data_IF_772996603185
#
_entry.id   IF_772996603185
#
_cell.length_a   1.000
_cell.length_b   1.000
_cell.length_c   1.000
_cell.angle_alpha   90.00
_cell.angle_beta   90.00
_cell.angle_gamma   90.00
#
_symmetry.space_group_name_H-M   'P 1'
#
loop_
_entity.id
_entity.type
_entity.pdbx_description
1 polymer ?
#
# COMPACT_ATOMS: atom_id res chain seq x y z
N UNK A 1 -13.36 44.00 6.58
CA UNK A 1 -13.06 44.37 5.65
C UNK A 1 -12.81 43.93 4.17
N UNK A 2 -13.42 44.14 3.28
CA UNK A 2 -13.49 43.54 2.20
C UNK A 2 -12.13 43.73 1.74
N UNK A 3 -11.29 42.74 0.98
CA UNK A 3 -10.33 42.50 -0.26
C UNK A 3 -10.92 41.37 -1.49
N UNK A 4 -11.30 42.32 -2.26
CA UNK A 4 -11.06 41.46 -3.54
C UNK A 4 -10.24 40.91 -4.63
N UNK A 5 -10.44 39.40 -4.97
CA UNK A 5 -9.33 39.10 -5.77
C UNK A 5 -9.34 39.70 -6.96
N UNK A 6 -8.84 40.10 -7.38
CA UNK A 6 -8.22 40.42 -8.91
C UNK A 6 -8.91 40.14 -9.93
N UNK A 7 -9.93 40.92 -11.07
CA UNK A 7 -10.39 40.72 -12.01
C UNK A 7 -9.93 39.56 -13.20
N UNK A 8 -8.46 39.87 -13.18
CA UNK A 8 -7.20 38.78 -13.70
C UNK A 8 -7.76 37.61 -14.16
N UNK A 9 -7.93 36.77 -12.47
CA UNK A 9 -8.35 35.32 -11.61
C UNK A 9 -9.19 35.20 -12.76
N UNK A 10 -10.37 35.26 -12.70
CA UNK A 10 -12.19 35.58 -13.21
C UNK A 10 -11.30 35.19 -14.40
N UNK A 11 -11.10 35.54 -15.63
CA UNK A 11 -11.19 35.81 -16.44
C UNK A 11 -10.02 34.64 -17.21
N UNK A 12 -8.95 34.14 -16.50
CA UNK A 12 -8.05 32.79 -17.05
C UNK A 12 -9.20 31.93 -16.55
N UNK A 13 -9.81 31.63 -15.33
CA UNK A 13 -10.88 30.70 -15.38
C UNK A 13 -11.99 30.70 -15.98
N UNK A 14 -12.90 31.57 -16.60
CA UNK A 14 -13.39 31.64 -17.33
C UNK A 14 -13.00 31.16 -18.99
N UNK A 15 -11.90 31.68 -19.18
CA UNK A 15 -11.38 31.21 -20.27
C UNK A 15 -11.11 29.29 -20.22
N UNK A 16 -10.54 28.94 -19.31
CA UNK A 16 -10.07 27.27 -18.97
C UNK A 16 -11.49 26.47 -19.31
N UNK A 17 -12.71 27.18 -18.54
CA UNK A 17 -14.44 26.27 -18.72
C UNK A 17 -14.65 26.98 -20.00
N UNK A 18 -14.34 28.20 -20.87
CA UNK A 18 -14.55 28.14 -21.92
C UNK A 18 -13.72 27.04 -23.00
N UNK A 19 -12.84 26.88 -23.22
CA UNK A 19 -11.61 25.75 -23.51
C UNK A 19 -12.09 24.61 -23.62
N UNK A 20 -12.48 24.06 -22.70
CA UNK A 20 -12.96 22.52 -21.56
C UNK A 20 -14.44 22.56 -22.84
N UNK A 21 -15.21 23.41 -22.57
CA UNK A 21 -16.70 23.26 -23.73
C UNK A 21 -16.12 22.84 -25.21
N UNK A 22 -15.40 23.61 -25.40
CA UNK A 22 -14.81 23.66 -27.32
C UNK A 22 -14.20 22.52 -27.18
N UNK A 23 -13.40 21.69 -26.44
CA UNK A 23 -12.80 20.58 -26.73
C UNK A 23 -14.12 19.53 -26.67
N UNK A 24 -15.30 19.17 -26.67
CA UNK A 24 -16.10 18.51 -26.87
C UNK A 24 -17.38 18.41 -28.38
N UNK A 25 -16.58 18.93 -29.54
CA UNK A 25 -17.49 18.55 -30.70
C UNK A 25 -16.93 17.76 -31.33
N UNK A 26 -16.96 16.40 -31.46
CA UNK A 26 -16.27 15.56 -32.03
C UNK A 26 -18.01 14.60 -32.40
N UNK A 27 -18.42 15.17 -33.36
CA UNK A 27 -19.74 14.08 -34.05
C UNK A 27 -19.73 12.89 -33.74
N UNK A 28 -20.63 11.55 -33.54
CA UNK A 28 -21.05 10.82 -33.40
C UNK A 28 -21.18 10.05 -34.97
N UNK A 29 -20.01 9.38 -35.76
CA UNK A 29 -20.34 8.42 -36.93
C UNK A 29 -21.29 7.42 -36.53
N UNK A 30 -22.49 7.58 -36.98
CA UNK A 30 -23.05 6.33 -37.17
C UNK A 30 -22.71 5.00 -38.85
N UNK A 31 -22.46 3.97 -37.92
CA UNK A 31 -21.72 2.53 -38.37
C UNK A 31 -23.00 1.92 -38.59
N UNK A 32 -24.03 2.41 -39.90
CA UNK A 32 -24.65 1.62 -40.68
C UNK A 32 -24.26 0.25 -40.67
N UNK A 33 -24.62 -0.70 -39.99
CA UNK A 33 -24.48 -2.48 -40.78
C UNK A 33 -25.81 -2.39 -41.17
N UNK A 34 -26.30 -2.72 -42.37
CA UNK A 34 -27.04 -3.05 -42.97
C UNK A 34 -27.32 -4.75 -42.34
N UNK A 35 -28.67 -5.21 -41.88
CA UNK A 35 -29.33 -6.52 -41.40
C UNK A 35 -29.82 -7.20 -42.96
N UNK A 36 -29.39 -7.57 -43.48
CA UNK A 36 -30.38 -8.06 -45.03
C UNK A 36 -29.81 -10.00 -44.33
N UNK A 37 -31.13 -10.88 -44.19
CA UNK A 37 -31.58 -11.89 -44.72
C UNK A 37 -30.74 -12.95 -45.17
N UNK A 38 -29.99 -14.01 -44.23
CA UNK A 38 -29.75 -15.39 -44.59
C UNK A 38 -30.80 -15.72 -43.77
N UNK A 39 -31.81 -16.99 -44.22
CA UNK A 39 -32.18 -18.02 -43.77
C UNK A 39 -31.59 -19.10 -43.43
N UNK A 40 -31.78 -19.87 -42.54
CA UNK A 40 -31.79 -21.25 -41.99
C UNK A 40 -32.32 -22.15 -43.16
N UNK A 41 -31.51 -22.58 -44.36
CA UNK A 41 -32.04 -23.63 -45.09
C UNK A 41 -30.80 -24.73 -44.91
N UNK A 42 -31.56 -26.07 -44.38
CA UNK A 42 -30.82 -27.22 -44.53
C UNK A 42 -30.55 -27.84 -45.83
N UNK A 43 -28.79 -28.13 -45.49
CA UNK A 43 -28.53 -29.36 -46.63
C UNK A 43 -27.88 -30.39 -45.75
N UNK A 44 -28.12 -31.03 -45.67
CA UNK A 44 -28.09 -32.59 -45.60
C UNK A 44 -26.84 -32.90 -46.36
N UNK A 45 -25.23 -33.39 -46.29
CA UNK A 45 -24.88 -33.67 -47.22
C UNK A 45 -24.79 -35.45 -46.29
N UNK A 46 -25.05 -36.54 -47.17
CA UNK A 46 -24.33 -37.55 -46.81
C UNK A 46 -23.56 -37.89 -47.58
N UNK A 47 -22.41 -38.57 -46.59
CA UNK A 47 -21.14 -39.44 -46.94
C UNK A 47 -21.53 -40.51 -46.10
N UNK A 48 -21.59 -41.55 -47.36
CA UNK A 48 -21.69 -43.23 -46.93
C UNK A 48 -20.64 -43.50 -45.63
N UNK A 49 -21.25 -44.65 -45.35
CA UNK A 49 -21.07 -45.86 -44.28
C UNK A 49 -19.93 -46.90 -45.05
N UNK A 50 -18.97 -47.73 -44.46
CA UNK A 50 -18.71 -48.70 -44.72
C UNK A 50 -18.00 -49.17 -43.27
N UNK A 51 -18.81 -50.02 -42.26
CA UNK A 51 -17.78 -50.83 -41.68
C UNK A 51 -17.07 -50.95 -40.20
N UNK A 52 -17.61 -51.04 -38.98
CA UNK A 52 -16.72 -51.28 -37.90
C UNK A 52 -16.26 -50.88 -36.84
N UNK A 53 -16.12 -51.05 -35.29
CA UNK A 53 -16.86 -51.22 -34.43
C UNK A 53 -16.65 -50.60 -33.13
N UNK A 54 -17.62 -49.78 -32.77
CA UNK A 54 -17.70 -49.15 -31.16
C UNK A 54 -16.55 -48.41 -30.57
N UNK A 55 -16.58 -47.32 -29.91
CA UNK A 55 -15.80 -46.87 -28.86
C UNK A 55 -16.50 -45.73 -28.18
N UNK A 56 -17.52 -46.25 -26.82
CA UNK A 56 -18.17 -45.17 -26.65
C UNK A 56 -17.75 -43.89 -25.93
N UNK A 57 -17.67 -43.07 -26.84
CA UNK A 57 -17.33 -41.43 -26.67
C UNK A 57 -18.11 -40.78 -25.35
N UNK A 58 -17.31 -41.07 -24.35
CA UNK A 58 -18.01 -40.42 -23.09
C UNK A 58 -17.23 -39.09 -23.67
N UNK A 59 -18.43 -38.04 -23.73
CA UNK A 59 -18.17 -36.78 -23.26
C UNK A 59 -17.13 -36.64 -21.74
N UNK A 60 -16.09 -36.06 -22.08
CA UNK A 60 -15.29 -35.82 -20.83
C UNK A 60 -15.53 -34.46 -20.19
N UNK A 61 -15.67 -34.59 -19.25
CA UNK A 61 -16.46 -33.04 -18.77
C UNK A 61 -15.49 -31.96 -18.39
N UNK A 62 -15.59 -30.68 -18.41
CA UNK A 62 -14.98 -29.93 -17.78
C UNK A 62 -14.23 -30.12 -16.66
N UNK A 63 -12.61 -29.93 -16.65
CA UNK A 63 -11.77 -30.27 -15.18
C UNK A 63 -12.46 -29.03 -14.63
N UNK A 64 -12.88 -29.21 -13.33
CA UNK A 64 -12.56 -28.34 -12.19
C UNK A 64 -11.73 -28.12 -11.80
N UNK A 65 -11.15 -26.41 -12.35
CA UNK A 65 -9.63 -25.92 -12.12
C UNK A 65 -9.21 -25.71 -10.55
N UNK A 66 -8.41 -26.41 -10.21
CA UNK A 66 -7.93 -26.31 -8.87
C UNK A 66 -7.11 -25.23 -8.20
N UNK A 67 -8.08 -24.14 -7.84
CA UNK A 67 -7.08 -22.52 -7.24
C UNK A 67 -6.29 -22.75 -5.67
N UNK A 68 -5.31 -22.35 -5.83
CA UNK A 68 -4.60 -22.26 -4.12
C UNK A 68 -4.13 -20.98 -4.10
N UNK A 69 -3.80 -20.64 -2.71
CA UNK A 69 -3.32 -19.52 -3.13
C UNK A 69 -1.85 -19.80 -1.95
N UNK A 70 -0.60 -19.04 -2.44
CA UNK A 70 0.98 -18.36 -1.96
C UNK A 70 0.33 -18.22 0.17
N UNK A 71 0.79 -19.18 0.62
CA UNK A 71 1.11 -19.46 2.07
C UNK A 71 2.67 -19.60 2.69
N UNK A 72 3.21 -18.12 2.30
CA UNK A 72 4.18 -17.55 2.55
C UNK A 72 4.99 -16.03 2.56
N UNK A 73 4.94 -15.96 4.04
CA UNK A 73 4.90 -14.33 3.92
C UNK A 73 5.90 -13.50 3.13
N UNK A 74 7.51 -14.24 2.94
CA UNK A 74 8.15 -14.01 2.08
C UNK A 74 8.00 -14.15 0.90
N UNK A 75 6.93 -14.98 0.18
CA UNK A 75 6.63 -15.38 -0.94
C UNK A 75 7.62 -16.83 -1.32
N UNK A 76 6.57 -17.26 -2.21
CA UNK A 76 6.78 -18.37 -2.72
C UNK A 76 7.53 -18.58 -4.05
N UNK A 77 9.04 -19.45 -4.11
CA UNK A 77 9.83 -19.63 -4.73
C UNK A 77 9.32 -20.62 -6.18
N UNK A 78 9.29 -20.28 -7.33
CA UNK A 78 9.03 -21.28 -8.23
C UNK A 78 9.71 -21.63 -9.31
N UNK A 79 9.96 -22.66 -9.84
CA UNK A 79 11.17 -23.18 -10.66
C UNK A 79 10.52 -24.07 -12.08
N UNK A 80 11.84 -24.57 -13.35
CA UNK A 80 11.26 -24.89 -14.25
C UNK A 80 11.31 -25.98 -14.31
N UNK A 81 11.53 -26.71 -13.04
CA UNK A 81 11.40 -28.22 -12.57
C UNK A 81 10.91 -28.54 -11.05
N UNK A 82 10.43 -29.71 -10.84
CA UNK A 82 10.87 -29.81 -9.26
C UNK A 82 12.09 -29.59 -8.87
N UNK A 83 12.39 -29.24 -8.00
CA UNK A 83 13.90 -28.91 -7.38
C UNK A 83 14.56 -28.47 -8.76
N UNK A 84 14.65 -27.85 -9.66
CA UNK A 84 15.10 -27.49 -10.72
C UNK A 84 15.58 -25.51 -10.65
N UNK A 85 16.07 -25.08 -11.50
CA UNK A 85 16.45 -23.86 -11.88
C UNK A 85 15.56 -22.14 -10.99
N UNK A 86 15.43 -21.34 -10.09
CA UNK A 86 14.63 -20.69 -10.14
C UNK A 86 14.47 -19.43 -10.93
N UNK A 87 12.97 -19.65 -11.34
CA UNK A 87 12.82 -19.11 -11.97
C UNK A 87 12.17 -17.72 -11.91
N UNK A 88 11.19 -17.69 -10.54
CA UNK A 88 11.34 -16.35 -9.93
C UNK A 88 10.35 -16.85 -8.22
N UNK A 89 9.35 -15.68 -8.06
CA UNK A 89 9.15 -15.79 -6.84
C UNK A 89 7.70 -15.26 -6.80
N UNK A 90 6.78 -16.01 -6.68
CA UNK A 90 5.06 -15.60 -6.22
C UNK A 90 5.02 -14.79 -4.81
N UNK A 91 4.32 -13.64 -5.09
CA UNK A 91 3.99 -13.02 -3.42
C UNK A 91 3.43 -13.77 -2.72
N UNK A 92 3.27 -13.40 -1.57
CA UNK A 92 2.52 -14.27 -0.69
C UNK A 92 0.92 -13.85 -0.77
N UNK A 93 -0.04 -14.72 -0.60
CA UNK A 93 -1.43 -14.56 -1.00
C UNK A 93 -1.58 -14.76 -2.22
N UNK A 94 -1.04 -14.90 -3.20
CA UNK A 94 -1.29 -14.76 -4.96
C UNK A 94 -1.99 -16.09 -5.38
N UNK A 95 -2.93 -15.95 -6.18
CA UNK A 95 -4.09 -17.13 -6.41
C UNK A 95 -2.83 -17.77 -7.80
N UNK A 96 -3.08 -18.99 -7.58
CA UNK A 96 -2.36 -20.26 -8.39
C UNK A 96 -2.99 -21.40 -9.11
N UNK A 97 -3.45 -21.56 -10.48
CA UNK A 97 -3.97 -22.64 -10.91
C UNK A 97 -3.53 -23.66 -10.45
N UNK A 98 -3.53 -24.94 -10.04
CA UNK A 98 -2.92 -26.31 -10.84
C UNK A 98 -2.91 -26.76 -11.23
N UNK A 99 -1.90 -26.99 -12.43
CA UNK A 99 -2.07 -27.60 -13.68
C UNK A 99 -1.79 -29.34 -13.48
N UNK A 100 -0.46 -29.35 -12.78
CA UNK A 100 -0.53 -30.75 -12.38
C UNK A 100 -0.27 -31.02 -10.92
N UNK A 101 -0.63 -32.31 -10.44
CA UNK A 101 0.52 -33.12 -8.92
C UNK A 101 1.32 -33.50 -9.49
N UNK A 102 2.57 -33.46 -9.11
CA UNK A 102 4.18 -34.23 -9.68
C UNK A 102 3.90 -35.23 -8.46
N UNK A 103 4.66 -36.62 -8.21
CA UNK A 103 5.05 -37.14 -7.64
C UNK A 103 6.61 -36.79 -6.56
N UNK A 104 7.01 -35.96 -6.70
CA UNK A 104 8.45 -35.04 -6.33
C UNK A 104 7.95 -34.95 -4.95
N UNK A 105 7.95 -35.68 -4.02
CA UNK A 105 8.49 -35.28 -2.88
C UNK A 105 9.46 -34.92 -2.51
N UNK A 106 9.07 -33.32 -1.03
CA UNK A 106 9.94 -32.62 -0.11
C UNK A 106 9.66 -32.54 1.16
N UNK A 107 10.71 -32.44 1.99
CA UNK A 107 11.13 -31.74 3.00
C UNK A 107 12.12 -30.39 3.23
N UNK A 108 11.27 -29.19 3.75
CA UNK A 108 11.84 -28.01 3.40
C UNK A 108 11.76 -28.02 5.39
N UNK A 109 13.10 -27.44 5.87
CA UNK A 109 13.40 -26.40 6.99
C UNK A 109 13.12 -25.29 6.62
N UNK A 110 12.06 -24.85 7.33
CA UNK A 110 12.02 -23.59 7.84
C UNK A 110 12.02 -22.96 9.22
N UNK A 111 12.93 -22.73 9.73
CA UNK A 111 13.31 -21.85 11.36
C UNK A 111 13.52 -24.07 12.02
N UNK A 112 12.82 -23.79 13.11
CA UNK A 112 12.66 -25.12 13.73
C UNK A 112 11.80 -26.06 13.56
N UNK A 113 11.12 -25.77 12.41
CA UNK A 113 9.92 -26.53 11.32
C UNK A 113 10.33 -27.51 10.00
N UNK A 114 10.16 -28.57 10.33
CA UNK A 114 10.03 -29.42 9.09
C UNK A 114 8.49 -29.24 8.36
N UNK A 115 8.65 -28.84 7.25
CA UNK A 115 7.37 -28.81 6.09
C UNK A 115 7.27 -30.17 5.12
N UNK A 116 6.62 -30.64 5.15
CA UNK A 116 6.43 -31.89 4.01
C UNK A 116 5.68 -31.04 2.92
N UNK A 117 5.71 -31.72 1.83
CA UNK A 117 4.65 -31.47 0.68
C UNK A 117 5.37 -31.90 -0.53
N UNK A 118 4.89 -31.91 -1.74
CA UNK A 118 5.13 -31.97 -2.81
C UNK A 118 4.95 -30.88 -3.66
N UNK A 119 5.76 -31.42 -4.93
CA UNK A 119 6.36 -30.30 -5.92
C UNK A 119 4.73 -30.25 -7.02
N UNK A 120 3.91 -29.37 -7.85
CA UNK A 120 3.11 -29.12 -8.03
C UNK A 120 3.36 -28.12 -9.21
N UNK A 121 2.82 -28.29 -10.59
CA UNK A 121 2.90 -27.13 -11.60
C UNK A 121 1.66 -26.11 -11.29
N UNK A 122 2.60 -24.99 -11.29
CA UNK A 122 0.90 -24.15 -11.04
C UNK A 122 1.12 -23.02 -12.67
N UNK A 123 0.16 -22.19 -12.62
CA UNK A 123 0.14 -21.10 -13.62
C UNK A 123 -0.21 -19.70 -13.16
N UNK A 124 -0.39 -18.83 -13.51
CA UNK A 124 -1.14 -17.53 -13.31
C UNK A 124 -1.58 -17.36 -14.83
N UNK A 125 -1.66 -17.83 -16.08
CA UNK A 125 -1.75 -17.48 -17.42
C UNK A 125 -0.87 -16.81 -17.71
N UNK A 126 -0.07 -16.22 -17.26
CA UNK A 126 0.83 -15.44 -18.21
C UNK A 126 2.18 -16.11 -17.55
N UNK A 127 2.12 -16.87 -16.29
CA UNK A 127 3.62 -17.71 -16.30
C UNK A 127 3.05 -19.03 -15.12
N UNK A 128 4.13 -19.90 -16.22
CA UNK A 128 4.00 -21.27 -15.52
C UNK A 128 5.11 -21.93 -15.11
N UNK A 129 5.27 -22.45 -14.00
CA UNK A 129 6.06 -23.42 -13.11
C UNK A 129 6.18 -24.47 -12.23
N UNK A 130 6.87 -24.61 -11.56
CA UNK A 130 6.59 -25.84 -10.24
C UNK A 130 7.29 -24.98 -9.27
N UNK A 131 5.80 -25.33 -8.13
CA UNK A 131 6.02 -25.02 -6.74
C UNK A 131 6.09 -25.87 -5.84
N UNK A 132 6.52 -25.75 -4.66
CA UNK A 132 6.55 -26.34 -3.51
C UNK A 132 4.78 -26.49 -2.76
N UNK A 133 4.09 -27.14 -2.81
CA UNK A 133 2.29 -27.33 -2.11
C UNK A 133 2.72 -27.28 -0.56
N UNK A 134 3.90 -27.38 0.24
CA UNK A 134 3.69 -27.38 1.69
C UNK A 134 3.69 -25.78 2.10
N UNK A 135 3.65 -25.18 0.99
CA UNK A 135 3.52 -23.39 1.17
C UNK A 135 2.02 -22.82 0.37
N UNK A 136 1.64 -23.88 0.15
CA UNK A 136 -0.05 -23.51 -0.66
C UNK A 136 -1.64 -23.74 0.46
N UNK A 137 -1.98 -22.62 0.27
CA UNK A 137 -3.55 -22.87 1.17
C UNK A 137 -4.47 -22.92 0.00
N UNK A 138 -5.62 -23.88 0.39
CA UNK A 138 -7.42 -23.69 -0.09
C UNK A 138 -7.43 -22.65 0.43
N UNK A 139 -7.48 -21.48 0.93
CA UNK A 139 -8.14 -20.19 1.49
C UNK A 139 -7.19 -19.36 1.08
N UNK A 140 -7.79 -17.91 0.62
CA UNK A 140 -6.85 -17.02 0.29
C UNK A 140 -7.52 -16.56 2.06
N UNK A 141 -5.57 -16.03 2.23
CA UNK A 141 -5.64 -15.08 3.74
C UNK A 141 -6.57 -14.08 3.61
N UNK A 142 -7.94 -13.99 4.32
CA UNK A 142 -7.80 -12.35 4.38
C UNK A 142 -6.48 -11.89 5.40
N UNK A 143 -5.86 -10.51 4.75
CA UNK A 143 -5.10 -10.11 5.11
C UNK A 143 -5.87 -9.19 5.82
N UNK A 144 -6.58 -9.60 6.90
CA UNK A 144 -6.65 -8.77 8.51
C UNK A 144 -5.71 -7.96 9.03
N UNK A 145 -5.74 -6.82 8.24
CA UNK A 145 -5.21 -5.65 8.86
C UNK A 145 -5.30 -5.15 10.20
N UNK A 146 -6.43 -6.26 10.85
CA UNK A 146 -5.86 -6.51 12.31
C UNK A 146 -5.08 -7.15 12.96
N UNK A 147 -4.60 -8.20 12.43
CA UNK A 147 -3.84 -9.20 12.89
C UNK A 147 -2.83 -9.70 12.76
N UNK A 148 -1.96 -8.95 11.91
CA UNK A 148 -0.27 -9.36 11.78
C UNK A 148 0.11 -7.66 11.63
N UNK A 149 0.30 -7.00 13.36
CA UNK A 149 0.59 -5.90 13.91
C UNK A 149 1.45 -6.04 14.48
N UNK A 150 2.94 -6.02 13.99
CA UNK A 150 3.87 -6.09 15.01
C UNK A 150 3.62 -5.08 16.46
N UNK A 151 3.66 -5.89 17.23
CA UNK A 151 3.30 -5.27 18.92
C UNK A 151 3.55 -3.48 18.79
N UNK A 152 4.19 -2.22 17.71
CA UNK A 152 4.60 -1.57 17.76
C UNK A 152 3.21 -1.08 16.62
N UNK A 153 2.37 -0.48 17.20
CA UNK A 153 1.32 0.78 16.47
C UNK A 153 2.06 1.64 16.14
N UNK A 154 1.94 2.35 14.50
CA UNK A 154 2.62 3.31 14.16
C UNK A 154 1.15 3.93 13.72
N UNK A 155 1.10 5.28 13.90
CA UNK A 155 0.07 5.88 13.69
C UNK A 155 0.20 7.48 12.51
N UNK A 156 -0.30 7.94 11.74
CA UNK A 156 -0.11 9.32 11.54
C UNK A 156 -0.77 10.63 12.22
N UNK A 157 -0.08 11.94 11.71
CA UNK A 157 -1.22 12.78 12.18
C UNK A 157 -1.96 13.13 11.20
N UNK A 158 -3.55 13.65 11.22
CA UNK A 158 -3.83 14.20 10.37
C UNK A 158 -4.01 15.52 10.93
N UNK A 159 -5.46 16.18 10.10
CA UNK A 159 -5.89 17.20 10.85
C UNK A 159 -7.54 17.46 10.51
N UNK A 160 -8.30 18.24 10.93
CA UNK A 160 -9.68 18.76 10.38
C UNK A 160 -9.25 20.16 10.78
N UNK A 161 -10.59 20.92 9.78
CA UNK A 161 -10.71 22.07 9.75
C UNK A 161 -11.75 22.64 10.59
N UNK A 162 -11.33 23.81 11.56
CA UNK A 162 -12.39 24.87 12.39
C UNK A 162 -12.97 25.22 11.46
N UNK A 163 -14.21 26.26 11.76
CA UNK A 163 -15.26 27.19 11.07
C UNK A 163 -14.35 28.71 10.46
N UNK A 164 -13.22 29.00 11.05
CA UNK A 164 -12.08 29.99 10.40
C UNK A 164 -11.25 29.48 9.43
N UNK A 165 -11.30 28.35 8.62
CA UNK A 165 -10.39 27.86 7.95
C UNK A 165 -9.05 27.25 9.06
N UNK A 166 -9.14 27.01 10.30
CA UNK A 166 -7.90 26.73 11.24
C UNK A 166 -7.83 25.25 11.11
N UNK A 167 -6.64 25.03 10.26
CA UNK A 167 -6.23 23.19 10.64
C UNK A 167 -5.71 23.09 11.58
N UNK A 168 -6.43 22.40 12.17
CA UNK A 168 -6.00 21.53 13.76
C UNK A 168 -5.42 20.18 13.58
N UNK A 169 -4.44 19.96 14.14
CA UNK A 169 -3.41 18.65 13.91
C UNK A 169 -4.67 17.69 14.84
N UNK A 170 -4.21 16.37 14.24
CA UNK A 170 -5.44 15.67 14.73
C UNK A 170 -4.28 14.13 14.60
N UNK A 171 -4.65 12.85 15.38
CA UNK A 171 -4.61 11.17 15.43
C UNK A 171 -5.83 10.60 15.69
N UNK A 172 -6.07 10.07 14.54
CA UNK A 172 -7.00 9.40 14.52
C UNK A 172 -6.72 8.24 15.17
N UNK A 173 -7.49 7.61 16.29
CA UNK A 173 -7.61 6.41 16.78
C UNK A 173 -8.56 5.05 16.34
N UNK A 174 -9.13 5.73 14.85
CA UNK A 174 -10.10 4.89 14.62
C UNK A 174 -9.69 4.25 13.27
N UNK A 175 -8.41 4.83 13.35
CA UNK A 175 -7.71 4.16 11.53
C UNK A 175 -7.40 2.74 11.83
N UNK A 176 -7.98 2.05 10.28
CA UNK A 176 -8.11 0.44 10.42
C UNK A 176 -9.26 -0.14 11.19
N UNK A 177 -10.17 0.82 11.67
CA UNK A 177 -11.01 -0.37 12.80
C UNK A 177 -12.51 0.05 11.91
N UNK A 178 -13.09 -0.25 10.65
CA UNK A 178 -14.60 -0.24 10.14
C UNK A 178 -15.53 -0.45 11.15
N UNK A 179 -15.50 -0.75 11.88
CA UNK A 179 -16.84 -1.61 12.76
C UNK A 179 -17.25 -0.30 13.98
N UNK A 180 -16.70 1.05 13.82
CA UNK A 180 -17.48 1.65 15.03
C UNK A 180 -18.42 2.39 14.96
N UNK A 181 -19.43 1.20 15.44
CA UNK A 181 -20.56 2.18 15.92
C UNK A 181 -20.34 3.34 16.97
N UNK A 182 -20.56 4.51 16.26
CA UNK A 182 -20.67 5.77 16.71
C UNK A 182 -21.31 5.70 18.41
N UNK A 183 -20.70 6.22 19.39
CA UNK A 183 -21.61 6.67 20.41
C UNK A 183 -22.58 6.49 20.23
N UNK A 184 -23.60 6.01 20.92
CA UNK A 184 -25.49 6.45 20.74
C UNK A 184 -25.67 7.59 21.11
N UNK A 185 -24.82 8.23 21.75
CA UNK A 185 -24.99 9.64 22.14
C UNK A 185 -24.94 11.02 21.12
N UNK A 186 -24.45 10.50 19.99
CA UNK A 186 -24.46 11.82 18.78
C UNK A 186 -25.25 11.32 18.57
N UNK A 187 -26.15 9.81 17.84
CA UNK A 187 -27.65 9.91 17.04
C UNK A 187 -28.75 10.27 18.47
N UNK A 188 -28.30 10.51 19.33
CA UNK A 188 -29.37 11.28 20.72
C UNK A 188 -28.91 12.76 20.41
N UNK A 189 -27.88 13.27 19.67
CA UNK A 189 -27.40 15.22 19.81
C UNK A 189 -28.09 15.66 18.56
N UNK A 190 -27.81 14.53 17.76
CA UNK A 190 -28.54 15.44 16.69
C UNK A 190 -30.02 15.36 16.49
N UNK A 191 -30.54 14.02 17.14
CA UNK A 191 -31.83 14.12 17.37
C UNK A 191 -32.76 14.78 18.67
N UNK A 192 -31.85 15.54 19.11
CA UNK A 192 -32.82 16.35 20.33
C UNK A 192 -33.15 17.73 19.53
N UNK A 193 -34.42 18.02 19.49
CA UNK A 193 -34.99 19.18 18.44
C UNK A 193 -35.19 20.51 19.42
N UNK A 194 -34.26 20.39 20.71
CA UNK A 194 -34.45 21.32 21.94
C UNK A 194 -33.18 22.38 21.88
N UNK A 195 -32.00 21.73 20.74
CA UNK A 195 -30.84 22.32 20.32
C UNK A 195 -30.90 23.48 19.60
N UNK A 196 -31.36 24.72 20.06
CA UNK A 196 -31.10 26.07 18.62
C UNK A 196 -30.33 25.84 17.75
N UNK A 197 -30.60 26.00 16.52
CA UNK A 197 -30.42 25.75 14.68
C UNK A 197 -28.29 26.32 14.79
N UNK A 198 -28.88 27.52 15.70
CA UNK A 198 -27.21 28.58 15.68
C UNK A 198 -26.26 27.64 16.38
N UNK A 199 -26.54 26.83 17.42
CA UNK A 199 -25.76 25.88 18.63
C UNK A 199 -25.51 24.73 17.73
N UNK A 200 -26.43 23.94 17.10
CA UNK A 200 -26.12 23.00 16.44
C UNK A 200 -25.24 23.28 15.39
N UNK A 201 -25.01 24.20 14.64
CA UNK A 201 -24.00 24.68 13.76
C UNK A 201 -22.39 24.84 14.12
N UNK A 202 -22.24 25.25 15.79
CA UNK A 202 -21.19 25.61 16.29
C UNK A 202 -20.35 24.45 16.71
N UNK A 203 -20.72 23.21 16.84
CA UNK A 203 -19.63 22.27 17.15
C UNK A 203 -19.65 20.84 16.28
N UNK A 204 -19.12 20.74 15.41
CA UNK A 204 -19.17 19.40 14.36
C UNK A 204 -18.03 18.96 15.45
N UNK A 205 -17.56 18.99 16.46
CA UNK A 205 -17.23 18.40 17.23
C UNK A 205 -17.66 17.88 18.51
N UNK A 206 -17.74 16.50 19.40
CA UNK A 206 -17.93 16.07 20.34
C UNK A 206 -16.93 15.44 21.73
N UNK A 207 -16.45 16.74 22.28
CA UNK A 207 -15.50 16.22 23.68
C UNK A 207 -15.67 15.07 23.90
N UNK A 208 -14.94 13.73 24.01
CA UNK A 208 -15.22 12.72 24.45
C UNK A 208 -14.71 12.90 26.35
N UNK A 209 -15.60 12.67 27.33
CA UNK A 209 -15.22 12.79 28.98
C UNK A 209 -15.75 11.78 29.43
N UNK A 210 -15.14 11.64 30.86
CA UNK A 210 -15.59 10.64 32.09
C UNK A 210 -15.71 9.30 31.41
N UNK A 211 -16.82 8.35 32.19
CA UNK A 211 -16.74 7.00 31.33
C UNK A 211 -16.52 6.40 30.17
N UNK A 212 -17.17 7.71 28.89
CA UNK A 212 -16.92 7.49 27.71
C UNK A 212 -15.83 7.06 27.11
N UNK A 213 -14.86 8.51 27.89
CA UNK A 213 -13.67 8.19 27.57
C UNK A 213 -12.86 6.83 28.18
N UNK A 214 -13.34 6.94 28.76
CA UNK A 214 -12.47 5.42 29.84
C UNK A 214 -12.64 3.88 28.94
N UNK A 215 -14.27 4.11 28.88
CA UNK A 215 -14.67 2.90 27.89
C UNK A 215 -14.16 2.96 26.19
N UNK A 216 -13.30 4.45 25.52
CA UNK A 216 -13.42 4.12 24.65
C UNK A 216 -11.61 3.70 24.60
N UNK A 217 -10.79 4.53 25.45
CA UNK A 217 -9.24 4.12 25.24
C UNK A 217 -9.02 2.55 25.96
N UNK A 218 -10.35 1.88 26.67
CA UNK A 218 -9.79 0.68 26.79
C UNK A 218 -10.33 -0.25 25.61
N UNK A 219 -11.28 0.12 24.74
CA UNK A 219 -11.65 -0.69 23.67
C UNK A 219 -10.10 -0.59 22.59
N UNK A 220 -9.40 0.59 23.18
CA UNK A 220 -8.26 0.77 21.96
C UNK A 220 -6.63 0.01 22.88
N UNK A 221 -7.02 -0.71 24.01
CA UNK A 221 -6.27 -0.91 24.86
C UNK A 221 -5.20 -0.08 25.29
N UNK A 222 -5.88 0.98 25.49
CA UNK A 222 -5.07 2.53 25.83
C UNK A 222 -5.56 2.84 27.39
N UNK A 223 -4.39 3.22 28.58
CA UNK A 223 -4.25 3.31 29.77
C UNK A 223 -4.08 4.81 29.79
N UNK A 224 -4.88 5.42 30.19
CA UNK A 224 -4.73 7.16 30.82
C UNK A 224 -3.50 7.52 31.56
N UNK A 225 -2.87 6.42 32.21
CA UNK A 225 -1.41 6.46 32.23
C UNK A 225 -0.07 6.27 31.42
N UNK A 226 -0.80 5.78 30.05
CA UNK A 226 0.43 5.76 29.04
C UNK A 226 0.71 6.90 28.85
N UNK A 227 1.64 7.15 27.84
CA UNK A 227 1.82 8.68 27.14
C UNK A 227 1.71 8.39 25.90
N UNK A 228 1.60 9.36 24.38
CA UNK A 228 1.51 9.97 23.61
C UNK A 228 2.62 10.55 23.06
N UNK A 229 3.52 9.41 22.18
CA UNK A 229 4.70 9.71 21.85
C UNK A 229 4.65 10.36 20.10
N UNK A 230 5.00 11.71 20.09
CA UNK A 230 4.85 12.47 18.79
C UNK A 230 6.20 12.29 18.18
N UNK A 231 6.49 11.98 17.32
CA UNK A 231 8.16 11.94 16.54
C UNK A 231 7.92 12.67 15.12
N UNK A 232 8.34 13.59 15.34
CA UNK A 232 8.29 14.61 13.66
C UNK A 232 10.06 14.32 12.60
N UNK A 233 9.86 13.32 12.20
CA UNK A 233 10.83 12.54 10.92
C UNK A 233 11.92 13.86 10.45
N UNK A 234 11.49 15.20 10.32
CA UNK A 234 12.14 16.01 9.67
C UNK A 234 12.86 16.98 10.23
N UNK A 235 12.14 16.93 11.31
CA UNK A 235 13.07 18.13 12.38
C UNK A 235 13.57 17.62 13.56
N UNK A 236 13.52 15.83 13.58
CA UNK A 236 14.24 15.25 14.66
C UNK A 236 13.50 15.40 16.23
N UNK A 237 12.06 16.10 16.23
CA UNK A 237 11.80 16.69 17.64
C UNK A 237 10.81 15.38 17.96
N UNK A 238 11.15 14.88 19.24
CA UNK A 238 10.41 14.25 20.05
C UNK A 238 9.15 14.94 20.95
N UNK A 239 7.97 14.64 21.05
CA UNK A 239 7.29 15.50 22.01
C UNK A 239 6.26 14.32 22.60
N UNK A 240 6.28 14.24 23.97
CA UNK A 240 5.73 13.30 24.91
C UNK A 240 4.81 14.26 25.52
N UNK A 241 3.17 13.48 25.85
CA UNK A 241 1.87 13.91 26.83
C UNK A 241 1.35 12.80 27.33
N UNK A 242 1.09 12.79 28.47
CA UNK A 242 0.61 12.46 29.27
C UNK A 242 -0.81 11.43 28.70
N UNK A 243 -1.55 10.42 28.22
CA UNK A 243 -2.77 10.30 27.73
C UNK A 243 -3.79 11.04 28.31
N UNK A 244 -4.16 10.83 29.69
CA UNK A 244 -5.04 11.43 30.39
C UNK A 244 -5.10 13.28 30.19
N UNK A 245 -3.94 13.83 29.54
CA UNK A 245 -4.01 15.32 29.47
C UNK A 245 -3.83 15.72 27.97
N UNK A 246 -4.28 14.67 27.28
CA UNK A 246 -4.63 14.98 25.88
C UNK A 246 -6.15 15.03 25.43
N UNK A 247 -6.94 15.96 25.40
CA UNK A 247 -8.55 15.82 24.43
C UNK A 247 -8.70 15.15 23.91
N UNK A 248 -9.92 14.08 24.32
CA UNK A 248 -10.19 13.52 22.92
C UNK A 248 -11.75 13.95 22.55
N UNK A 249 -11.70 13.33 21.31
CA UNK A 249 -13.16 14.25 20.44
C UNK A 249 -13.10 13.25 19.29
N UNK A 250 -14.56 13.54 18.92
CA UNK A 250 -15.25 12.91 17.45
C UNK A 250 -15.46 14.26 16.76
N UNK A 251 -14.89 14.31 15.47
CA UNK A 251 -15.31 14.84 14.44
C UNK A 251 -15.67 13.83 12.83
N UNK A 252 -17.07 15.05 12.17
CA UNK A 252 -16.81 13.94 10.99
C UNK A 252 -16.04 14.15 10.11
N UNK A 253 -15.70 13.19 9.69
CA UNK A 253 -15.00 12.55 8.19
C UNK A 253 -14.90 13.52 7.21
N UNK A 254 -14.28 13.80 6.14
CA UNK A 254 -14.09 14.83 5.16
C UNK A 254 -15.00 13.75 4.26
N UNK A 255 -15.05 12.74 4.43
CA UNK A 255 -16.05 11.80 3.36
C UNK A 255 -17.82 11.94 3.68
N UNK A 256 -17.80 12.51 4.82
CA UNK A 256 -19.12 13.05 5.60
C UNK A 256 -20.12 11.84 5.48
N UNK A 257 -21.40 11.92 5.18
CA UNK A 257 -22.41 11.08 5.28
C UNK A 257 -22.25 10.41 6.56
N UNK A 258 -22.22 10.20 7.82
CA UNK A 258 -22.48 10.14 9.08
C UNK A 258 -20.94 9.45 9.74
N UNK A 259 -19.72 9.41 8.80
CA UNK A 259 -18.57 8.74 9.52
C UNK A 259 -17.98 9.81 9.96
N UNK A 260 -17.03 9.32 10.54
CA UNK A 260 -16.42 10.14 11.99
C UNK A 260 -14.95 9.95 12.34
N UNK A 261 -14.23 10.38 12.77
CA UNK A 261 -12.86 9.87 13.09
C UNK A 261 -12.93 10.47 14.83
N UNK A 262 -12.39 8.98 15.85
CA UNK A 262 -12.55 9.50 17.25
C UNK A 262 -10.89 9.14 17.80
N UNK A 263 -10.75 10.39 18.51
CA UNK A 263 -8.88 10.34 18.26
C UNK A 263 -8.64 11.25 19.12
N UNK A 264 -7.31 11.90 19.36
CA UNK A 264 -6.57 12.96 20.06
C UNK A 264 -6.90 14.72 19.39
N UNK A 265 -6.81 15.19 19.96
CA UNK A 265 -6.93 16.75 19.90
C UNK A 265 -5.33 17.01 20.09
N UNK A 266 -4.82 17.38 18.92
CA UNK A 266 -3.18 18.74 19.37
C UNK A 266 -3.24 20.07 19.44
N UNK A 267 -4.53 20.78 19.32
CA UNK A 267 -4.70 22.16 19.50
C UNK A 267 -3.99 22.73 20.45
N UNK A 268 -3.36 23.31 20.59
CA UNK A 268 -2.05 24.13 21.67
C UNK A 268 -1.00 23.15 22.21
N UNK A 269 -1.17 21.91 21.50
CA UNK A 269 -0.27 21.17 22.43
C UNK A 269 0.84 20.95 21.22
N UNK A 270 0.94 21.18 20.07
CA UNK A 270 1.85 21.18 19.00
C UNK A 270 1.68 22.91 17.80
N UNK A 271 2.82 22.76 17.14
CA UNK A 271 2.77 23.92 16.57
C UNK A 271 2.47 23.60 15.16
N UNK A 272 1.49 24.36 14.69
CA UNK A 272 0.87 24.49 13.62
C UNK A 272 1.20 25.29 12.34
N UNK A 273 1.87 26.13 12.48
CA UNK A 273 2.27 27.17 11.44
C UNK A 273 3.19 26.77 10.52
N UNK A 274 3.70 25.30 10.21
CA UNK A 274 4.04 24.99 8.67
C UNK A 274 3.79 23.88 8.13
N UNK A 275 2.97 23.09 9.07
CA UNK A 275 2.45 21.98 8.46
C UNK A 275 3.43 20.70 8.47
N UNK A 276 4.85 21.28 9.49
CA UNK A 276 5.75 20.15 9.48
C UNK A 276 5.02 18.54 10.47
N UNK A 277 3.46 19.02 10.89
CA UNK A 277 3.42 18.03 11.82
C UNK A 277 3.03 16.88 11.31
N UNK A 278 2.73 17.39 9.69
CA UNK A 278 2.41 16.00 8.58
C UNK A 278 3.71 14.58 8.62
N UNK A 279 4.87 15.50 8.66
CA UNK A 279 5.69 14.70 8.95
C UNK A 279 6.47 13.80 10.34
N UNK A 280 5.51 13.49 10.98
CA UNK A 280 5.17 13.04 12.70
C UNK A 280 4.55 11.45 12.40
N UNK A 281 5.47 10.81 12.95
CA UNK A 281 4.60 9.21 13.60
C UNK A 281 4.07 9.47 15.13
N UNK A 282 3.23 9.19 15.44
CA UNK A 282 2.64 8.78 16.64
C UNK A 282 2.62 7.50 16.85
N UNK A 283 2.57 6.86 18.60
CA UNK A 283 2.63 6.32 19.24
C UNK A 283 2.18 5.89 20.66
N UNK A 284 0.84 5.53 20.81
CA UNK A 284 0.28 5.63 22.33
C UNK A 284 0.78 4.30 23.36
N UNK A 285 1.89 4.45 24.44
CA UNK A 285 2.25 3.38 25.12
C UNK A 285 2.88 3.60 26.53
N UNK A 286 3.35 2.97 27.12
CA UNK A 286 3.67 3.24 28.17
C UNK A 286 5.51 4.04 28.09
N UNK A 287 6.00 3.35 26.82
CA UNK A 287 7.16 3.32 26.53
C UNK A 287 7.69 3.86 24.89
N UNK A 288 8.68 5.52 24.88
CA UNK A 288 8.68 5.67 23.44
C UNK A 288 9.30 4.76 22.91
N UNK A 289 9.02 4.66 21.94
CA UNK A 289 9.74 3.58 20.63
C UNK A 289 10.56 4.14 19.63
N UNK A 290 10.57 5.47 19.66
CA UNK A 290 11.53 6.37 18.77
C UNK A 290 12.81 6.66 19.12
N UNK A 291 13.94 6.13 18.07
CA UNK A 291 14.99 6.67 18.22
C UNK A 291 15.25 8.39 17.64
N UNK A 292 15.75 9.40 18.49
CA UNK A 292 16.39 10.48 17.98
C UNK A 292 17.61 10.94 17.26
N UNK A 293 17.92 11.37 15.96
CA UNK A 293 19.23 11.40 15.51
C UNK A 293 20.20 10.43 14.79
N UNK A 294 18.83 9.85 14.72
CA UNK A 294 19.21 8.28 13.60
C UNK A 294 18.74 8.07 12.37
N UNK A 295 18.03 8.95 11.71
CA UNK A 295 17.28 8.68 11.06
C UNK A 295 17.66 10.19 9.67
N UNK A 296 17.74 9.98 8.60
CA UNK A 296 17.85 10.50 7.35
C UNK A 296 17.43 10.73 6.22
N UNK A 297 17.37 11.77 5.42
CA UNK A 297 16.35 11.84 4.25
C UNK A 297 17.72 10.96 3.44
N UNK A 298 16.88 10.46 2.55
CA UNK A 298 18.17 10.29 1.50
C UNK A 298 18.35 11.08 0.60
N UNK A 299 19.67 11.69 0.13
CA UNK A 299 19.52 12.58 -0.72
C UNK A 299 20.61 11.64 -1.52
N UNK A 300 19.68 11.07 -2.90
CA UNK A 300 20.07 10.61 -4.08
C UNK A 300 21.22 11.12 -4.10
N UNK A 301 22.25 10.62 -5.03
CA UNK A 301 22.95 11.25 -6.15
C UNK A 301 23.44 10.20 -7.28
N UNK A 302 23.43 10.88 -8.15
CA UNK A 302 23.35 10.79 -9.49
C UNK A 302 25.35 9.64 -9.50
N UNK A 303 25.36 8.54 -10.34
CA UNK A 303 26.45 7.71 -10.52
C UNK A 303 25.49 7.22 -11.51
N UNK A 304 27.50 6.93 -12.26
CA UNK A 304 27.69 6.24 -13.53
C UNK A 304 27.15 4.87 -13.31
N UNK A 305 26.34 4.03 -14.20
CA UNK A 305 25.62 2.69 -14.67
C UNK A 305 26.64 1.23 -13.88
N UNK A 306 27.68 1.66 -14.58
CA UNK A 306 28.57 0.55 -14.19
C UNK A 306 29.22 0.59 -12.44
N UNK A 307 28.76 1.31 -11.88
CA UNK A 307 29.40 1.04 -10.56
C UNK A 307 28.24 0.72 -9.78
N UNK A 308 26.64 -0.06 -10.58
CA UNK A 308 25.61 -0.49 -9.84
C UNK A 308 26.25 -1.75 -9.78
N UNK A 309 26.22 -2.55 -8.66
CA UNK A 309 26.44 -3.91 -8.45
C UNK A 309 24.94 -4.70 -9.27
N UNK A 310 25.77 -5.88 -10.26
CA UNK A 310 24.46 -6.49 -10.41
C UNK A 310 23.87 -7.87 -9.66
N UNK A 311 22.44 -7.61 -9.60
CA UNK A 311 21.86 -8.35 -8.21
C UNK A 311 20.75 -9.02 -9.14
N UNK A 312 19.97 -10.00 -8.93
CA UNK A 312 18.38 -10.31 -9.27
C UNK A 312 17.47 -9.85 -9.34
N UNK A 313 17.22 -9.28 -10.01
CA UNK A 313 16.04 -7.83 -10.02
C UNK A 313 14.65 -9.46 -10.78
N UNK A 314 13.76 -8.91 -9.95
CA UNK A 314 12.29 -9.68 -10.57
C UNK A 314 11.65 -8.37 -12.17
N UNK A 315 10.96 -8.76 -12.66
CA UNK A 315 10.17 -8.24 -13.92
C UNK A 315 9.34 -8.97 -14.40
N UNK A 316 7.70 -8.58 -14.74
CA UNK A 316 6.80 -8.77 -15.60
C UNK A 316 6.19 -9.73 -14.71
N UNK A 317 5.74 -9.08 -12.90
CA UNK A 317 5.13 -9.77 -11.79
C UNK A 317 5.77 -11.03 -11.34
N UNK A 318 6.35 -11.98 -11.95
CA UNK A 318 6.96 -12.76 -11.62
C UNK A 318 8.63 -13.74 -11.87
N UNK A 319 8.88 -12.95 -13.02
CA UNK A 319 10.48 -13.30 -13.69
C UNK A 319 11.43 -12.69 -12.75
N UNK A 320 12.24 -13.68 -12.74
CA UNK A 320 13.87 -13.10 -11.98
C UNK A 320 14.98 -13.25 -13.43
N UNK A 321 15.99 -11.72 -13.37
CA UNK A 321 16.78 -11.57 -14.09
C UNK A 321 17.96 -11.24 -13.41
N UNK A 322 19.18 -11.60 -14.25
CA UNK A 322 20.44 -10.70 -14.60
C UNK A 322 20.62 -9.96 -15.27
N UNK A 323 20.01 -10.32 -16.21
CA UNK A 323 20.03 -10.00 -17.64
C UNK A 323 19.28 -8.69 -17.41
N UNK A 324 19.91 -7.44 -18.21
CA UNK A 324 18.79 -6.16 -17.73
C UNK A 324 20.16 -5.65 -18.31
N UNK A 325 19.59 -3.72 -18.90
CA UNK A 325 20.86 -2.99 -18.57
C UNK A 325 19.97 -1.48 -17.98
N UNK A 326 20.54 -1.14 -17.07
CA UNK A 326 20.90 0.81 -16.51
C UNK A 326 20.80 1.53 -16.98
N UNK A 327 19.65 2.34 -17.03
CA UNK A 327 19.47 3.40 -17.34
C UNK A 327 20.05 4.18 -16.84
N UNK A 328 19.70 4.50 -15.38
CA UNK A 328 19.91 5.20 -14.57
C UNK A 328 20.23 4.80 -13.25
N UNK A 329 21.04 5.17 -12.66
CA UNK A 329 21.52 4.90 -10.93
C UNK A 329 21.41 6.21 -10.53
N UNK A 330 21.06 6.33 -9.31
CA UNK A 330 21.52 6.75 -8.01
C UNK A 330 22.14 6.02 -6.99
N UNK A 331 22.82 6.58 -6.30
CA UNK A 331 23.22 5.61 -4.94
C UNK A 331 23.34 7.06 -3.46
N UNK A 332 23.01 6.37 -2.50
CA UNK A 332 23.66 6.74 -0.88
C UNK A 332 23.72 6.38 -0.10
N UNK A 333 24.78 6.64 0.93
CA UNK A 333 25.33 5.81 1.92
C UNK A 333 24.61 6.87 3.07
N UNK A 334 24.02 5.46 4.03
CA UNK A 334 23.80 5.86 5.17
C UNK A 334 24.52 4.62 6.23
N UNK A 335 25.05 4.45 7.67
CA UNK A 335 25.37 3.26 8.36
C UNK A 335 25.76 2.39 8.02
N UNK A 336 27.12 2.61 6.94
CA UNK A 336 27.88 1.80 6.31
C UNK A 336 26.75 0.91 4.78
N UNK A 337 25.52 1.26 5.01
CA UNK A 337 24.85 0.24 3.43
C UNK A 337 24.52 1.28 2.38
N UNK A 338 24.52 0.80 1.48
CA UNK A 338 24.64 1.28 0.00
C UNK A 338 23.09 1.21 -0.04
N UNK A 339 22.86 1.87 -0.45
CA UNK A 339 20.73 2.18 -1.37
C UNK A 339 21.26 2.96 -2.77
N UNK A 340 20.69 1.92 -3.75
CA UNK A 340 20.53 2.23 -4.93
C UNK A 340 19.12 2.51 -5.55
N UNK A 341 19.08 3.55 -5.87
CA UNK A 341 17.80 3.99 -6.97
C UNK A 341 18.38 3.27 -8.87
N UNK A 342 17.80 2.43 -9.32
CA UNK A 342 17.61 2.79 -10.76
C UNK A 342 16.45 2.04 -11.20
N UNK A 343 16.43 2.71 -12.83
CA UNK A 343 15.88 2.41 -14.05
C UNK A 343 16.89 1.16 -14.56
N UNK A 344 15.94 0.09 -14.97
CA UNK A 344 16.44 -1.12 -15.50
C UNK A 344 15.17 -1.64 -16.69
N UNK A 345 15.99 -1.54 -17.82
CA UNK A 345 15.52 -2.03 -19.31
C UNK A 345 15.67 -3.81 -19.28
N UNK A 346 14.79 -4.75 -19.73
CA UNK A 346 14.69 -5.64 -19.42
C UNK A 346 14.17 -6.35 -21.06
N UNK A 347 14.34 -7.43 -21.39
CA UNK A 347 14.39 -7.95 -23.16
C UNK A 347 14.30 -6.84 -24.10
N UNK A 348 15.06 -6.47 -24.27
CA UNK A 348 15.67 -5.39 -25.44
C UNK A 348 15.27 -4.00 -24.71
N UNK A 349 14.59 -3.86 -24.08
CA UNK A 349 13.75 -2.81 -23.97
C UNK A 349 12.14 -2.92 -23.54
N UNK A 350 11.66 -3.99 -23.83
CA UNK A 350 10.67 -4.17 -23.86
C UNK A 350 9.65 -3.97 -22.28
N UNK A 351 10.04 -4.43 -21.40
CA UNK A 351 9.96 -4.08 -20.30
C UNK A 351 10.83 -2.88 -19.54
N UNK A 352 10.14 -1.61 -18.88
CA UNK A 352 11.30 -1.04 -18.14
C UNK A 352 10.74 -0.98 -16.68
N UNK A 353 11.30 -0.90 -15.70
CA UNK A 353 11.22 -0.60 -14.02
C UNK A 353 12.31 -0.20 -13.06
N UNK A 354 11.95 0.62 -12.88
CA UNK A 354 12.06 1.11 -11.64
C UNK A 354 12.29 0.50 -10.16
N UNK A 355 13.92 0.22 -9.31
CA UNK A 355 14.01 -0.44 -8.10
C UNK A 355 14.65 0.24 -7.43
N UNK A 356 13.75 0.19 -6.23
CA UNK A 356 14.79 0.94 -4.89
C UNK A 356 15.51 -0.29 -4.17
N UNK A 357 16.75 -0.54 -3.70
CA UNK A 357 17.67 -1.85 -2.84
C UNK A 357 18.71 -1.43 -1.91
N UNK A 358 18.56 -1.92 -0.70
CA UNK A 358 20.17 -1.70 -0.06
C UNK A 358 20.68 -2.95 0.16
N UNK A 359 21.89 -2.82 0.35
CA UNK A 359 22.74 -3.35 0.42
C UNK A 359 23.53 -3.16 1.46
N UNK A 360 24.12 -4.32 2.24
CA UNK A 360 24.80 -4.30 3.97
C UNK A 360 26.43 -3.94 2.83
N UNK A 361 27.62 -3.85 4.04
CA UNK A 361 28.85 -3.81 3.88
C UNK A 361 29.45 -4.84 2.88
N UNK A 362 28.69 -6.11 3.43
CA UNK A 362 29.20 -7.33 2.80
C UNK A 362 28.34 -7.45 1.28
N UNK A 363 27.88 -6.59 0.76
CA UNK A 363 27.06 -6.60 -0.49
C UNK A 363 26.06 -7.78 -0.54
N UNK A 364 25.31 -7.58 0.60
CA UNK A 364 24.48 -8.68 0.36
C UNK A 364 22.98 -7.75 0.76
N UNK A 365 21.76 -8.21 -0.26
CA UNK A 365 20.72 -7.38 -0.19
C UNK A 365 19.85 -7.37 0.92
N UNK A 366 20.10 -6.38 1.66
CA UNK A 366 18.59 -6.18 2.91
C UNK A 366 17.37 -5.39 2.73
N UNK A 367 17.33 -5.12 1.56
CA UNK A 367 15.76 -4.58 1.08
C UNK A 367 15.76 -4.67 -0.30
N UNK A 368 14.67 -4.80 -0.76
CA UNK A 368 14.21 -4.53 -2.84
C UNK A 368 13.40 -4.63 -2.19
N UNK A 369 12.53 -3.67 -3.44
CA UNK A 369 11.12 -3.13 -3.88
C UNK A 369 11.24 -2.52 -5.27
N UNK A 370 10.81 -2.91 -6.36
CA UNK A 370 10.29 -2.57 -7.55
C UNK A 370 9.26 -1.19 -7.42
N UNK A 371 9.68 -0.17 -7.77
CA UNK A 371 8.82 0.75 -7.91
C UNK A 371 7.60 1.17 -9.03
N UNK A 372 6.95 0.75 -8.57
CA UNK A 372 5.29 1.22 -9.47
C UNK A 372 4.64 1.92 -9.46
N UNK A 373 4.07 2.40 -10.32
CA UNK A 373 2.72 3.37 -10.86
C UNK A 373 0.98 2.58 -10.43
N UNK A 374 0.55 2.98 -10.25
CA UNK A 374 -0.88 2.37 -10.30
C UNK A 374 -1.95 3.36 -9.47
N UNK A 375 -2.98 3.08 -9.75
CA UNK A 375 -4.37 3.95 -9.20
C UNK A 375 -3.82 4.23 -8.09
N UNK A 376 -3.72 3.15 -7.27
CA UNK A 376 -3.73 3.37 -5.68
C UNK A 376 -2.45 4.28 -4.78
N UNK A 377 -1.24 4.09 -5.46
CA UNK A 377 -0.22 4.77 -4.99
C UNK A 377 0.76 5.27 -6.78
N UNK A 378 1.67 6.18 -6.39
CA UNK A 378 2.24 6.96 -7.64
C UNK A 378 4.46 6.74 -6.95
N UNK A 379 5.45 6.98 -7.19
CA UNK A 379 6.45 6.60 -6.91
C UNK A 379 6.82 8.20 -6.21
N UNK A 380 7.40 8.68 -4.93
CA UNK A 380 7.60 9.72 -4.44
C UNK A 380 8.65 10.15 -5.27
N UNK A 381 9.66 9.68 -5.86
CA UNK A 381 10.58 10.29 -6.28
C UNK A 381 10.22 10.42 -7.88
N UNK A 382 9.82 11.97 -8.64
CA UNK A 382 10.17 11.77 -9.79
C UNK A 382 11.28 12.40 -10.58
N UNK A 383 12.21 11.08 -11.19
CA UNK A 383 12.77 12.15 -12.37
C UNK A 383 12.42 12.92 -13.36
N UNK A 384 12.59 14.27 -13.30
CA UNK A 384 12.73 15.01 -14.42
C UNK A 384 13.06 14.59 -15.49
N UNK A 385 12.40 14.42 -17.33
CA UNK A 385 13.22 13.74 -17.90
C UNK A 385 13.93 15.00 -18.40
N UNK A 386 14.36 16.58 -17.97
CA UNK A 386 15.43 17.51 -18.48
C UNK A 386 16.04 17.99 -16.89
N UNK A 387 16.06 17.27 -15.94
CA UNK A 387 16.70 17.91 -14.81
C UNK A 387 17.69 16.48 -13.88
N UNK A 388 18.44 16.96 -13.96
CA UNK A 388 19.04 15.18 -13.18
C UNK A 388 18.69 15.41 -11.67
N UNK A 389 17.84 15.95 -11.38
CA UNK A 389 17.66 16.65 -9.45
C UNK A 389 16.36 16.21 -9.32
N UNK A 390 16.15 15.21 -8.58
CA UNK A 390 15.03 15.06 -7.42
C UNK A 390 14.51 15.87 -7.16
N UNK A 391 13.30 16.54 -7.14
CA UNK A 391 12.35 17.29 -6.73
C UNK A 391 11.81 16.43 -5.40
N UNK A 392 12.75 17.25 -4.22
CA UNK A 392 12.51 16.92 -2.87
C UNK A 392 12.21 15.12 -2.47
N UNK A 393 13.00 14.38 -2.31
CA UNK A 393 13.05 12.90 -2.21
C UNK A 393 12.54 13.09 -0.54
N UNK A 394 11.27 12.68 -0.50
CA UNK A 394 11.24 12.23 0.51
C UNK A 394 11.43 11.07 1.27
N UNK A 395 11.96 10.50 0.29
CA UNK A 395 12.14 8.66 1.55
C UNK A 395 13.69 8.81 2.41
N UNK A 396 13.36 7.92 2.98
CA UNK A 396 14.21 7.96 4.61
C UNK A 396 14.31 6.87 5.11
N UNK A 397 15.39 6.65 5.54
CA UNK A 397 16.63 5.92 6.01
C UNK A 397 17.04 5.95 6.98
N UNK A 398 17.34 4.23 8.11
CA UNK A 398 18.19 4.59 9.51
C UNK A 398 17.29 4.04 10.40
N UNK A 399 18.15 4.22 11.26
CA UNK A 399 17.27 3.85 12.97
C UNK A 399 16.41 4.39 13.44
N UNK A 400 14.90 4.29 13.14
CA UNK A 400 13.97 5.32 13.41
C UNK A 400 13.18 4.21 14.91
N UNK A 401 13.72 2.96 15.42
CA UNK A 401 12.96 2.59 16.59
C UNK A 401 14.38 1.73 17.54
N UNK A 402 14.03 1.80 18.55
CA UNK A 402 14.50 1.00 19.58
C UNK A 402 14.51 -0.23 19.38
N UNK A 403 15.75 -1.24 19.43
CA UNK A 403 16.08 -2.33 19.74
C UNK A 403 15.46 -2.96 18.40
N UNK A 404 15.50 -2.26 17.02
CA UNK A 404 14.85 -2.72 15.96
C UNK A 404 15.91 -2.45 15.20
N UNK A 405 16.06 -3.03 13.87
CA UNK A 405 16.65 -3.15 12.86
C UNK A 405 16.62 -1.64 12.08
N UNK A 406 17.87 -1.13 11.17
CA UNK A 406 17.27 0.15 10.53
C UNK A 406 15.64 0.02 9.22
N UNK A 407 15.68 0.92 8.61
CA UNK A 407 14.31 1.00 8.11
C UNK A 407 14.25 1.92 7.02
N UNK A 408 13.72 1.40 6.02
CA UNK A 408 13.43 2.64 4.47
C UNK A 408 12.22 3.10 4.44
N UNK A 409 11.47 4.12 4.16
CA UNK A 409 10.16 4.27 4.60
C UNK A 409 9.82 5.97 3.44
N UNK A 410 8.71 6.14 2.92
CA UNK A 410 8.45 7.15 2.13
C UNK A 410 8.89 7.16 0.37
N UNK A 411 8.28 5.63 0.12
CA UNK A 411 9.05 5.56 -1.07
C UNK A 411 7.93 5.57 -2.27
N UNK A 412 6.39 5.68 -2.04
CA UNK A 412 4.91 6.46 -2.44
C UNK A 412 4.41 7.24 -1.69
N UNK A 413 3.97 7.87 -2.89
CA UNK A 413 2.43 8.71 -2.74
C UNK A 413 1.32 8.08 -2.72
N UNK A 414 0.39 7.73 -1.65
CA UNK A 414 -0.80 6.99 -1.65
C UNK A 414 -1.56 7.88 -1.49
N UNK A 415 -2.73 7.33 -2.34
CA UNK A 415 -4.14 7.68 -2.76
C UNK A 415 -4.72 7.19 -2.49
N UNK A 416 -4.63 4.99 -2.12
CA UNK A 416 -5.38 4.47 -1.77
C UNK A 416 -4.93 3.35 -1.07
N UNK A 417 -5.08 3.36 0.34
CA UNK A 417 -4.37 2.26 1.35
C UNK A 417 -3.77 3.40 2.45
N UNK A 418 -2.71 2.74 2.98
CA UNK A 418 -1.75 3.39 4.19
C UNK A 418 -0.53 3.12 3.97
N UNK A 419 0.86 4.43 3.70
CA UNK A 419 2.25 3.82 3.68
C UNK A 419 2.49 2.79 4.77
N UNK A 420 4.01 2.50 4.41
CA UNK A 420 4.52 1.77 5.19
C UNK A 420 6.13 1.65 5.89
N UNK A 421 6.60 1.13 7.12
CA UNK A 421 8.15 1.36 6.89
C UNK A 421 8.56 0.31 7.07
N UNK A 422 9.39 -0.44 6.22
CA UNK A 422 10.22 -1.71 5.87
C UNK A 422 11.55 -1.42 6.66
N UNK A 423 11.72 -2.88 7.17
CA UNK A 423 12.69 -3.13 7.53
C UNK A 423 14.20 -3.46 7.21
N UNK A 424 15.33 -3.04 7.03
CA UNK A 424 16.50 -3.76 6.86
C UNK A 424 16.97 -4.82 6.97
N UNK A 425 15.70 -5.99 7.04
CA UNK A 425 16.14 -7.29 7.64
C UNK A 425 14.92 -7.84 7.48
N UNK A 426 14.95 -9.14 6.74
CA UNK A 426 13.88 -9.88 5.94
C UNK A 426 13.00 -10.39 7.16
N UNK A 427 13.83 -10.37 8.35
CA UNK A 427 13.04 -11.40 9.42
C UNK A 427 12.00 -10.65 9.94
N UNK A 428 12.15 -9.07 9.96
CA UNK A 428 11.77 -8.39 10.44
C UNK A 428 10.24 -7.88 9.41
N UNK A 429 8.66 -7.89 10.24
CA UNK A 429 7.80 -7.73 8.76
C UNK A 429 7.79 -6.11 8.90
N UNK A 430 7.23 -5.63 7.82
CA UNK A 430 6.83 -4.38 7.57
C UNK A 430 5.73 -4.03 8.44
N UNK A 431 5.68 -2.22 8.75
CA UNK A 431 4.87 -1.83 9.40
C UNK A 431 4.40 -0.97 8.58
N UNK A 432 2.70 -1.19 8.50
CA UNK A 432 2.04 -0.69 7.94
C UNK A 432 1.37 0.16 8.85
N UNK A 433 1.74 1.87 8.57
CA UNK A 433 1.14 2.90 9.35
C UNK A 433 -0.58 2.51 9.51
N UNK A 434 -0.70 3.41 10.54
CA UNK A 434 -2.37 3.12 10.68
C UNK A 434 -2.44 4.76 10.57
N UNK A 435 -3.73 5.17 9.07
CA UNK A 435 -3.95 6.04 8.25
C UNK A 435 -5.23 5.67 8.39
N UNK A 436 -6.11 6.61 8.23
CA UNK A 436 -7.45 6.95 7.73
C UNK A 436 -7.72 6.49 6.22
N UNK A 437 -8.24 5.43 5.54
CA UNK A 437 -7.95 4.70 4.41
C UNK A 437 -9.62 4.48 4.36
N UNK A 438 -11.01 4.98 4.71
CA UNK A 438 -12.32 4.98 4.31
C UNK A 438 -12.52 5.15 3.18
N UNK A 439 -11.55 4.86 1.95
CA UNK A 439 -11.87 5.05 0.55
C UNK A 439 -12.63 4.40 -0.08
#
# INVERSE_FOLDING_TARGET
>A
MALGLSTSVKIVFAAFILLLILSCENQPQEIEIALNDISLSGNTIAVGFDNEPTRSSQIISIQDKIYKYVDAPSGLNFRDAPKGKLLGKFPDNYRLEILEMTDVSSIVKDGNKEISGTWVKVTTGRVIGYVFDGYLSDNYKEIAYENNINNLSILTMDSYEKKNDETIPFISLTDGYWSNRFPKVLEEYQNESSINNDEKQNEIYYHIKGEERITFLNNREIDESDFLFIYNYQTDQLKQFKVKDVPLFTHESIYGGGDYLTGFNLEGLIETNNYSYYNSFAHVDKENPFLTNSLSSINWKAINTSKVPKIELAYGEFFKSTQYDIKVAYHYVIDNNDYYYTRNSFDNGTYTADYIFALSPSKQVLYMTEVTDSESHSPSLYLEENTELPKEPNHYAGRLFKDKPPVIFGLYYTSFGCPFIAFLDDKERIIYIQCDNRH
#
